data_IF_223980188941
#
_entry.id   IF_223980188941
#
_cell.length_a   1.000
_cell.length_b   1.000
_cell.length_c   1.000
_cell.angle_alpha   90.00
_cell.angle_beta   90.00
_cell.angle_gamma   90.00
#
_symmetry.space_group_name_H-M   'P 1'
#
loop_
_entity.id
_entity.type
_entity.pdbx_description
1 polymer ?
#
# COMPACT_ATOMS: atom_id res chain seq x y z
N UNK A 1 13.21 -2.17 21.25
CA UNK A 1 12.94 -1.19 20.44
C UNK A 1 12.74 0.32 21.32
N UNK A 2 14.05 1.14 21.22
CA UNK A 2 14.00 2.40 22.48
C UNK A 2 13.31 4.28 21.46
N UNK A 3 12.86 3.95 20.67
CA UNK A 3 12.56 4.87 19.46
C UNK A 3 11.59 4.48 18.85
N UNK A 4 10.86 5.73 18.02
CA UNK A 4 10.02 5.36 16.89
C UNK A 4 9.82 7.08 16.06
N UNK A 5 9.39 7.08 15.25
CA UNK A 5 8.57 7.96 14.75
C UNK A 5 7.17 8.02 13.97
N UNK A 6 6.83 8.88 14.82
CA UNK A 6 5.26 9.22 14.38
C UNK A 6 4.66 9.97 12.84
N UNK A 7 3.71 9.52 12.15
CA UNK A 7 3.02 10.37 11.04
C UNK A 7 1.59 11.11 11.71
N UNK A 8 1.62 11.68 12.46
CA UNK A 8 0.51 12.95 12.42
C UNK A 8 -0.38 13.60 11.62
N UNK A 9 0.78 14.43 10.51
CA UNK A 9 -0.10 15.24 9.21
C UNK A 9 0.21 14.76 7.91
N UNK A 10 0.10 13.24 7.67
CA UNK A 10 0.02 13.34 6.09
C UNK A 10 -1.13 11.55 6.20
N UNK A 11 -1.56 11.45 5.55
CA UNK A 11 -2.48 10.04 5.20
C UNK A 11 -1.93 8.46 4.62
N UNK A 12 -0.76 9.61 3.54
CA UNK A 12 0.06 8.34 3.38
C UNK A 12 1.98 9.32 3.23
N UNK A 13 2.84 8.05 4.07
CA UNK A 13 4.18 8.24 4.44
C UNK A 13 5.10 7.40 3.65
N UNK A 14 5.79 7.71 3.04
CA UNK A 14 6.89 7.25 2.26
C UNK A 14 8.20 6.98 2.55
N UNK A 15 9.13 5.95 2.68
CA UNK A 15 10.36 5.69 2.62
C UNK A 15 10.43 5.42 0.76
N UNK A 16 11.71 5.90 0.28
CA UNK A 16 12.01 5.90 -0.85
C UNK A 16 13.57 5.11 -0.99
N UNK A 17 13.70 3.68 -1.49
CA UNK A 17 15.05 3.41 -0.85
C UNK A 17 15.57 3.30 -2.29
N UNK A 18 16.60 3.62 -3.12
CA UNK A 18 17.21 3.41 -4.33
C UNK A 18 17.90 1.93 -4.52
N UNK A 19 17.78 1.34 -4.90
CA UNK A 19 18.25 -0.39 -4.89
C UNK A 19 18.25 -0.87 -6.54
N UNK A 20 19.32 -1.59 -6.67
CA UNK A 20 19.19 -2.62 -7.95
C UNK A 20 18.18 -3.65 -8.41
N UNK A 21 17.78 -3.40 -9.47
CA UNK A 21 16.68 -4.56 -9.92
C UNK A 21 17.15 -6.34 -9.25
N UNK A 22 16.52 -6.50 -8.13
CA UNK A 22 16.85 -7.67 -7.77
C UNK A 22 16.03 -7.90 -6.85
N UNK A 23 15.81 -9.53 -5.98
CA UNK A 23 15.40 -9.55 -5.09
C UNK A 23 15.65 -8.95 -3.72
N UNK A 24 14.77 -8.57 -3.09
CA UNK A 24 15.36 -7.38 -1.79
C UNK A 24 14.50 -8.39 -1.02
N UNK A 25 15.13 -8.18 0.53
CA UNK A 25 14.24 -8.03 2.38
C UNK A 25 14.03 -7.04 2.47
N UNK A 26 12.90 -6.62 2.84
CA UNK A 26 12.27 -5.86 3.64
C UNK A 26 11.76 -6.19 5.22
N UNK A 27 11.92 -5.59 6.07
CA UNK A 27 11.86 -5.82 7.56
C UNK A 27 11.32 -4.37 8.17
N UNK A 28 10.04 -4.37 8.38
CA UNK A 28 9.80 -3.21 8.67
C UNK A 28 9.24 -3.10 10.65
N UNK A 29 9.55 -3.22 11.10
CA UNK A 29 9.34 -2.94 13.28
C UNK A 29 8.51 -2.18 14.13
N UNK A 30 7.41 -2.73 14.53
CA UNK A 30 6.96 -1.58 14.94
C UNK A 30 6.50 -1.83 16.57
N UNK A 31 6.77 -1.13 17.10
CA UNK A 31 6.69 -1.08 18.67
C UNK A 31 6.35 0.22 19.63
N UNK A 32 4.91 0.10 20.16
CA UNK A 32 4.07 1.69 20.21
C UNK A 32 4.51 1.36 21.58
N UNK A 33 4.94 0.96 22.71
CA UNK A 33 5.07 1.08 24.05
C UNK A 33 4.60 2.35 24.77
N UNK A 34 2.84 2.48 24.09
CA UNK A 34 2.24 3.56 25.03
C UNK A 34 3.28 4.76 25.05
N UNK A 35 3.66 5.36 24.20
CA UNK A 35 4.32 6.35 23.89
C UNK A 35 3.71 7.51 23.95
N UNK A 36 2.22 7.76 23.15
CA UNK A 36 1.22 9.03 23.75
C UNK A 36 0.67 8.72 24.45
N UNK A 37 0.43 7.93 25.95
CA UNK A 37 -0.24 7.61 27.15
C UNK A 37 -1.64 7.25 26.73
N UNK A 38 -1.95 7.18 25.64
CA UNK A 38 -3.49 6.78 25.11
C UNK A 38 -4.27 5.23 25.71
N UNK A 39 -3.34 4.68 26.07
CA UNK A 39 -3.39 3.26 25.63
C UNK A 39 -4.10 2.32 24.54
N UNK A 40 -4.28 3.15 23.56
CA UNK A 40 -4.41 3.19 22.09
C UNK A 40 -3.89 2.65 20.88
N UNK A 41 -3.40 1.38 21.12
CA UNK A 41 -2.34 1.09 20.16
C UNK A 41 -2.84 1.56 18.66
N UNK A 42 -2.69 2.12 17.67
CA UNK A 42 -3.38 2.49 16.44
C UNK A 42 -3.05 1.48 15.69
N UNK A 43 -4.37 1.60 14.50
CA UNK A 43 -3.51 0.37 13.29
C UNK A 43 -4.07 0.71 12.20
N UNK A 44 -3.00 0.87 10.54
CA UNK A 44 -2.82 1.21 9.70
C UNK A 44 -2.31 0.51 8.29
N UNK A 45 -1.93 0.62 7.41
CA UNK A 45 -1.50 -0.08 6.50
C UNK A 45 0.11 0.09 5.96
N UNK A 46 0.82 -0.77 6.12
CA UNK A 46 1.71 -1.36 5.55
C UNK A 46 2.25 -1.75 3.94
N UNK A 47 2.57 -0.55 2.45
CA UNK A 47 2.51 -1.02 1.56
C UNK A 47 3.48 -0.41 1.11
N UNK A 48 4.17 -1.76 0.33
CA UNK A 48 5.28 -1.70 -0.61
C UNK A 48 5.03 -1.64 -2.05
N UNK A 49 5.64 -0.87 -2.53
CA UNK A 49 5.39 -0.07 -4.23
C UNK A 49 3.83 0.13 -4.57
N UNK A 50 3.06 0.50 -3.57
CA UNK A 50 1.87 -0.08 -4.04
C UNK A 50 0.57 -1.10 -4.00
N UNK A 51 1.75 -1.91 -4.42
CA UNK A 51 1.53 -3.21 -4.78
C UNK A 51 1.05 -4.34 -3.73
N UNK A 52 1.98 -4.41 -2.66
CA UNK A 52 2.08 -5.09 -1.50
C UNK A 52 1.16 -4.11 -0.92
N UNK A 53 -0.07 -4.84 -0.25
CA UNK A 53 -0.65 -4.13 1.32
C UNK A 53 -1.30 -5.64 2.44
N UNK A 54 -0.74 -4.94 3.61
CA UNK A 54 -0.75 -5.50 4.99
C UNK A 54 -1.22 -4.39 6.17
N UNK A 55 -2.78 -5.05 6.89
CA UNK A 55 -2.60 -4.35 7.49
C UNK A 55 -2.06 -4.60 8.92
N UNK A 56 -1.17 -3.30 9.15
CA UNK A 56 -0.36 -3.45 10.57
C UNK A 56 -1.00 -3.45 11.73
N UNK A 57 -1.40 -4.46 12.29
CA UNK A 57 -2.32 -4.33 14.33
C UNK A 57 -1.13 -4.58 14.91
N UNK A 58 -1.39 -3.22 15.49
CA UNK A 58 0.02 -3.26 16.93
C UNK A 58 -0.74 -3.46 18.11
N UNK A 59 0.41 -3.46 19.38
CA UNK A 59 -0.47 -3.66 20.65
C UNK A 59 0.68 -2.82 21.38
N UNK A 60 -0.15 -2.86 22.85
CA UNK A 60 0.38 -1.65 24.16
C UNK A 60 1.88 -2.36 24.21
N UNK A 61 2.17 -3.59 24.41
CA UNK A 61 3.67 -4.18 24.75
C UNK A 61 4.63 -5.35 23.69
N UNK A 62 4.11 -5.40 22.75
CA UNK A 62 5.16 -6.57 21.78
C UNK A 62 5.54 -5.75 20.58
N UNK A 63 6.73 -6.35 20.64
CA UNK A 63 6.87 -5.90 19.18
C UNK A 63 6.67 -6.45 17.77
N UNK A 64 5.75 -5.93 16.89
CA UNK A 64 5.11 -6.47 16.06
C UNK A 64 6.30 -6.05 14.71
N UNK A 65 6.45 -7.47 14.02
CA UNK A 65 7.46 -7.25 12.41
C UNK A 65 6.77 -7.72 11.28
N UNK A 66 7.02 -7.05 10.32
CA UNK A 66 6.80 -7.43 9.03
C UNK A 66 7.53 -8.06 8.42
N UNK A 67 8.00 -9.03 7.81
CA UNK A 67 9.38 -9.18 7.16
C UNK A 67 9.11 -10.06 5.70
N UNK A 68 9.32 -9.67 4.28
CA UNK A 68 9.08 -10.05 3.28
C UNK A 68 10.15 -9.79 2.23
N UNK A 69 10.58 -11.11 1.34
CA UNK A 69 11.00 -11.29 0.08
C UNK A 69 10.38 -10.86 -0.90
N UNK A 70 10.55 -9.20 -2.41
CA UNK A 70 10.11 -9.96 -3.10
C UNK A 70 11.16 -9.26 -4.15
N UNK A 71 10.95 -9.26 -5.64
CA UNK A 71 11.67 -8.17 -6.42
C UNK A 71 11.22 -7.08 -7.09
N UNK A 72 11.91 -6.23 -6.60
CA UNK A 72 12.27 -4.81 -7.39
C UNK A 72 12.13 -4.67 -8.51
N UNK A 73 11.25 -4.35 -9.67
CA UNK A 73 11.65 -4.08 -10.81
C UNK A 73 12.49 -2.76 -11.20
N UNK A 74 12.43 -1.57 -10.42
CA UNK A 74 13.08 -0.70 -11.03
C UNK A 74 14.58 -0.59 -9.82
N UNK A 75 15.08 0.47 -10.56
CA UNK A 75 16.30 1.15 -9.49
C UNK A 75 15.56 1.49 -8.09
N UNK A 76 14.56 1.78 -7.68
CA UNK A 76 13.99 2.30 -6.28
C UNK A 76 13.11 1.47 -6.08
N UNK A 77 12.69 1.43 -4.71
CA UNK A 77 11.20 0.93 -4.09
C UNK A 77 10.98 1.96 -3.09
N UNK A 78 9.70 1.91 -2.63
CA UNK A 78 9.07 2.53 -1.95
C UNK A 78 8.02 2.19 -1.01
N UNK A 79 8.37 2.43 0.47
CA UNK A 79 7.97 1.66 1.67
C UNK A 79 6.90 2.22 2.21
N UNK A 80 5.79 2.54 1.92
CA UNK A 80 4.42 3.15 2.65
C UNK A 80 3.54 3.12 3.70
N UNK A 81 3.43 3.61 5.04
CA UNK A 81 2.70 4.06 5.79
C UNK A 81 1.56 4.29 5.73
N UNK A 82 -0.17 3.92 5.62
CA UNK A 82 -0.85 4.61 5.41
C UNK A 82 -2.21 4.58 6.54
N UNK A 83 -2.79 5.60 6.96
CA UNK A 83 -3.70 6.30 7.80
C UNK A 83 -5.04 5.57 7.56
N UNK A 84 -5.55 3.74 8.15
CA UNK A 84 -6.68 3.04 7.74
C UNK A 84 -8.10 4.19 8.69
N UNK A 85 -7.49 5.03 9.77
CA UNK A 85 -8.92 5.69 10.54
C UNK A 85 -8.22 6.89 10.98
N UNK A 86 -9.30 7.69 10.83
CA UNK A 86 -9.28 9.06 11.79
C UNK A 86 -8.57 8.49 13.41
N UNK A 87 -7.07 9.53 13.82
CA UNK A 87 -6.64 9.20 14.99
C UNK A 87 -5.51 8.18 15.04
N UNK A 88 -6.05 7.51 14.22
CA UNK A 88 -4.66 5.86 14.44
C UNK A 88 -4.08 6.47 13.44
N UNK A 89 -2.99 7.25 13.90
CA UNK A 89 -1.82 7.97 13.33
C UNK A 89 -0.78 6.83 13.22
N UNK A 90 -0.15 6.28 11.61
CA UNK A 90 0.74 5.07 11.42
C UNK A 90 2.38 5.67 12.20
N UNK A 91 2.95 4.74 12.60
CA UNK A 91 4.25 4.67 13.45
C UNK A 91 5.07 3.79 12.87
N UNK A 92 6.60 4.05 12.38
CA UNK A 92 7.66 2.88 12.69
C UNK A 92 8.40 3.21 13.69
N UNK A 93 9.30 1.42 14.24
CA UNK A 93 10.58 1.51 14.68
C UNK A 93 11.74 1.62 14.13
N UNK A 94 11.90 0.55 13.09
CA UNK A 94 12.74 0.55 12.35
C UNK A 94 12.32 0.44 11.47
N UNK A 95 13.24 0.65 10.48
CA UNK A 95 12.82 -0.17 8.62
C UNK A 95 14.29 -0.37 8.53
N UNK A 96 14.34 -1.68 7.44
CA UNK A 96 15.67 -2.54 7.28
C UNK A 96 15.43 -3.34 6.07
N UNK A 97 16.63 -2.95 5.18
CA UNK A 97 16.47 -3.56 3.50
C UNK A 97 18.09 -4.09 3.71
N UNK A 98 17.93 -5.31 2.50
CA UNK A 98 18.96 -5.82 2.54
C UNK A 98 18.84 -6.67 1.33
N UNK A 99 20.02 -6.16 0.35
CA UNK A 99 19.36 -6.87 -1.33
C UNK A 99 19.92 -8.29 -0.69
N UNK A 100 19.31 -9.38 -1.40
CA UNK A 100 19.56 -10.81 -1.66
C UNK A 100 20.39 -10.87 -2.84
N UNK A 101 21.21 -11.89 -3.05
CA UNK A 101 22.24 -12.03 -4.16
C UNK A 101 21.32 -13.25 -4.39
N UNK A 102 21.32 -13.73 -5.91
CA UNK A 102 20.89 -14.34 -6.99
C UNK A 102 21.40 -15.69 -6.51
N UNK A 103 22.59 -15.95 -5.68
CA UNK A 103 23.23 -16.92 -5.57
C UNK A 103 23.05 -17.39 -3.68
N UNK A 104 22.39 -16.11 -3.57
CA UNK A 104 21.41 -17.18 -2.01
C UNK A 104 20.68 -17.96 -2.27
N UNK A 105 19.85 -18.16 -3.14
CA UNK A 105 19.01 -19.14 -3.47
C UNK A 105 20.17 -20.51 -4.11
N UNK A 106 21.04 -20.11 -4.52
CA UNK A 106 21.99 -21.03 -5.50
C UNK A 106 23.24 -21.65 -4.73
N UNK A 107 22.93 -22.33 -3.56
CA UNK A 107 24.14 -23.71 -3.51
C UNK A 107 25.26 -22.37 -2.67
N UNK A 108 26.32 -23.67 -1.85
CA UNK A 108 27.48 -23.58 -2.17
C UNK A 108 28.06 -22.85 -0.63
N UNK A 109 27.42 -21.85 -0.41
CA UNK A 109 27.87 -20.59 0.69
C UNK A 109 26.69 -21.30 2.04
N UNK A 110 27.37 -21.85 3.08
CA UNK A 110 26.91 -22.03 4.42
C UNK A 110 27.18 -21.30 5.30
N UNK A 111 26.09 -19.95 5.77
CA UNK A 111 25.91 -19.18 6.24
C UNK A 111 25.58 -20.21 8.08
N UNK A 112 26.40 -19.56 9.29
CA UNK A 112 26.21 -19.80 10.51
C UNK A 112 25.64 -18.38 10.98
N UNK A 113 24.98 -18.58 12.11
CA UNK A 113 25.03 -17.46 13.14
C UNK A 113 25.87 -17.59 13.75
N UNK A 114 26.94 -16.52 14.08
CA UNK A 114 26.63 -15.38 14.15
C UNK A 114 27.14 -14.90 12.77
N UNK A 115 28.01 -15.31 12.24
CA UNK A 115 27.91 -14.63 10.30
C UNK A 115 27.40 -14.55 9.20
N UNK A 116 25.64 -14.24 9.87
CA UNK A 116 24.51 -14.36 8.94
C UNK A 116 24.83 -12.68 8.55
N UNK A 117 25.29 -12.72 6.63
CA UNK A 117 25.63 -11.61 6.07
C UNK A 117 23.94 -10.64 5.89
N UNK A 118 22.96 -11.29 6.44
CA UNK A 118 21.64 -10.98 6.03
C UNK A 118 20.61 -11.21 7.00
N UNK A 119 21.35 -11.02 8.36
CA UNK A 119 20.75 -10.38 9.83
C UNK A 119 19.95 -11.16 9.70
N UNK A 120 19.43 -12.16 9.46
CA UNK A 120 18.06 -12.82 9.90
C UNK A 120 17.92 -13.33 10.84
N UNK A 121 16.52 -13.24 11.98
CA UNK A 121 16.47 -13.48 13.17
C UNK A 121 15.86 -14.66 13.44
N UNK A 122 17.04 -15.62 14.02
CA UNK A 122 16.84 -16.71 13.95
C UNK A 122 16.86 -17.14 15.52
N UNK A 123 15.02 -17.30 15.80
CA UNK A 123 14.30 -17.51 17.21
C UNK A 123 14.56 -18.69 17.58
N UNK A 124 15.09 -19.41 18.56
CA UNK A 124 15.14 -20.26 19.06
C UNK A 124 13.24 -21.45 19.32
N UNK A 125 12.87 -21.91 18.24
CA UNK A 125 11.67 -22.44 18.53
C UNK A 125 11.28 -23.35 19.89
N UNK A 126 10.08 -22.77 20.18
CA UNK A 126 9.53 -23.40 21.31
C UNK A 126 9.20 -25.00 21.47
N UNK A 127 10.62 -25.81 21.77
CA UNK A 127 10.83 -27.26 21.96
C UNK A 127 9.82 -28.04 22.06
N UNK A 128 8.80 -27.76 22.72
CA UNK A 128 7.52 -28.56 23.59
C UNK A 128 6.66 -28.92 22.79
N UNK A 129 6.86 -29.05 21.34
CA UNK A 129 5.69 -30.08 20.65
C UNK A 129 6.52 -30.48 19.64
N UNK A 130 7.71 -30.50 19.62
CA UNK A 130 7.81 -31.69 18.78
C UNK A 130 8.34 -33.03 19.60
N UNK A 131 9.10 -32.79 21.21
CA UNK A 131 9.29 -33.42 22.06
C UNK A 131 7.65 -34.87 21.85
N UNK A 132 6.76 -34.49 21.62
CA UNK A 132 5.39 -35.57 21.70
C UNK A 132 5.61 -36.86 20.90
N UNK A 133 6.10 -36.49 20.07
CA UNK A 133 6.96 -37.65 18.84
C UNK A 133 7.99 -38.12 18.77
N UNK A 134 9.20 -38.08 19.73
CA UNK A 134 10.30 -38.76 20.06
C UNK A 134 10.19 -39.96 20.41
N UNK A 135 9.66 -40.88 19.48
CA UNK A 135 9.97 -42.53 20.51
C UNK A 135 10.81 -42.98 20.59
N UNK A 136 10.94 -42.80 22.30
CA UNK A 136 12.38 -43.46 22.80
C UNK A 136 12.25 -44.93 22.67
N UNK A 137 13.17 -45.66 21.70
CA UNK A 137 13.58 -47.18 21.59
C UNK A 137 14.16 -47.47 22.86
N UNK A 138 13.39 -48.59 22.98
CA UNK A 138 13.97 -49.57 24.19
C UNK A 138 15.06 -49.97 24.56
N UNK A 139 16.03 -50.11 25.82
CA UNK A 139 17.40 -49.79 25.81
C UNK A 139 18.19 -51.20 25.04
N UNK A 140 19.47 -51.15 24.13
CA UNK A 140 19.98 -52.07 23.41
C UNK A 140 20.55 -53.06 24.89
N UNK A 141 19.87 -54.36 24.56
CA UNK A 141 20.46 -55.11 25.69
C UNK A 141 21.58 -55.66 24.60
N UNK A 142 22.84 -55.81 25.37
CA UNK A 142 23.33 -56.50 24.36
C UNK A 142 23.76 -58.05 24.75
N UNK A 143 24.47 -58.94 23.35
CA UNK A 143 25.09 -59.54 23.41
C UNK A 143 26.37 -59.74 23.16
N UNK A 144 27.51 -60.14 23.22
CA UNK A 144 28.97 -59.80 23.41
C UNK A 144 29.64 -59.73 21.82
N UNK A 145 29.93 -58.39 21.06
CA UNK A 145 31.04 -58.31 20.45
C UNK A 145 31.52 -56.99 20.26
N UNK A 146 32.97 -56.85 20.41
CA UNK A 146 33.04 -55.30 19.90
C UNK A 146 33.38 -54.67 18.92
N UNK A 147 32.34 -54.52 18.03
CA UNK A 147 31.79 -54.03 17.15
C UNK A 147 31.87 -52.39 17.49
N UNK A 148 32.68 -51.72 17.18
CA UNK A 148 32.74 -49.76 18.07
C UNK A 148 30.82 -49.26 17.27
N UNK A 149 29.94 -49.09 17.95
CA UNK A 149 28.88 -48.58 17.56
C UNK A 149 28.80 -47.31 16.57
N UNK A 150 29.13 -47.57 15.57
CA UNK A 150 28.98 -46.53 14.49
C UNK A 150 27.84 -45.50 14.34
N UNK A 151 28.00 -44.37 14.79
CA UNK A 151 26.93 -43.74 15.45
C UNK A 151 26.56 -42.71 14.52
N UNK A 152 25.55 -43.71 13.28
CA UNK A 152 24.45 -43.58 12.46
C UNK A 152 23.46 -42.47 12.47
N UNK A 153 23.04 -41.23 12.05
CA UNK A 153 21.84 -40.61 12.55
C UNK A 153 21.49 -40.63 10.27
N UNK A 154 19.67 -41.30 10.70
CA UNK A 154 19.50 -41.21 9.49
C UNK A 154 17.92 -41.01 9.76
N UNK A 155 17.16 -40.54 9.04
CA UNK A 155 15.77 -39.89 9.55
C UNK A 155 14.80 -39.67 8.40
N UNK A 156 13.48 -39.81 8.38
CA UNK A 156 12.41 -38.94 7.17
C UNK A 156 11.70 -38.17 7.70
N UNK A 157 11.27 -37.19 6.74
CA UNK A 157 10.98 -36.08 7.31
C UNK A 157 9.54 -36.42 6.39
N UNK A 158 8.53 -35.83 8.06
CA UNK A 158 6.93 -36.29 7.95
C UNK A 158 6.21 -35.00 7.67
N UNK A 159 5.24 -34.28 7.09
CA UNK A 159 4.12 -33.34 7.30
C UNK A 159 3.07 -34.17 7.46
N UNK A 160 2.45 -33.52 7.69
CA UNK A 160 1.00 -34.27 8.52
C UNK A 160 0.55 -35.80 8.20
N UNK A 161 1.63 -36.46 8.79
CA UNK A 161 2.16 -37.91 8.59
C UNK A 161 2.13 -38.20 7.09
N UNK A 162 2.33 -37.52 6.28
CA UNK A 162 2.27 -38.39 4.94
C UNK A 162 4.81 -37.77 4.77
N UNK A 163 4.94 -38.80 4.31
CA UNK A 163 6.94 -39.16 4.23
C UNK A 163 6.95 -37.79 3.17
N UNK A 164 7.68 -37.03 3.42
CA UNK A 164 8.14 -35.70 2.09
C UNK A 164 9.66 -36.02 1.60
N UNK A 165 10.52 -36.70 2.47
CA UNK A 165 11.95 -36.79 2.12
C UNK A 165 12.14 -38.58 2.07
N UNK A 166 13.04 -38.96 1.20
CA UNK A 166 13.60 -40.00 1.35
C UNK A 166 15.03 -40.27 3.13
N UNK A 167 15.30 -41.45 3.25
CA UNK A 167 16.32 -41.66 4.58
C UNK A 167 17.07 -39.93 4.36
N UNK A 168 17.18 -39.47 5.28
CA UNK A 168 18.33 -38.13 5.37
C UNK A 168 19.52 -38.46 6.30
N UNK A 169 20.68 -38.85 5.94
CA UNK A 169 21.58 -39.28 6.33
C UNK A 169 22.57 -37.85 6.62
N UNK A 170 22.90 -37.23 7.55
CA UNK A 170 23.01 -35.90 7.40
C UNK A 170 24.89 -36.39 7.09
N UNK A 171 25.69 -35.19 6.61
CA UNK A 171 27.06 -35.69 6.24
C UNK A 171 27.72 -34.91 7.33
N UNK A 172 28.92 -35.65 7.86
CA UNK A 172 29.54 -35.42 9.02
C UNK A 172 30.50 -34.29 8.47
N UNK A 173 30.10 -32.88 9.36
CA UNK A 173 30.55 -31.61 9.04
C UNK A 173 30.06 -30.52 8.29
N UNK A 174 29.08 -31.04 7.08
CA UNK A 174 28.81 -30.31 6.21
C UNK A 174 27.27 -30.43 6.64
N UNK A 175 26.44 -29.72 5.34
CA UNK A 175 24.82 -29.58 5.85
C UNK A 175 24.29 -30.43 4.85
N UNK A 176 22.97 -30.87 4.41
CA UNK A 176 22.10 -30.87 3.85
C UNK A 176 20.69 -30.45 3.89
N UNK A 177 20.49 -29.36 2.50
CA UNK A 177 19.42 -28.57 2.46
C UNK A 177 18.06 -29.06 2.09
N UNK A 178 16.72 -28.80 2.14
CA UNK A 178 15.91 -29.28 1.47
C UNK A 178 14.54 -28.49 1.07
N UNK A 179 14.50 -28.09 0.49
CA UNK A 179 13.09 -27.69 -0.43
C UNK A 179 11.69 -28.27 -0.13
N UNK A 180 10.66 -27.93 0.13
CA UNK A 180 10.00 -28.55 0.22
C UNK A 180 8.83 -27.70 0.11
N UNK A 181 8.01 -27.01 -1.15
CA UNK A 181 6.78 -26.78 -1.67
C UNK A 181 5.48 -27.39 -1.21
N UNK A 182 4.47 -26.51 -0.19
CA UNK A 182 3.46 -27.09 0.57
C UNK A 182 3.10 -26.21 0.92
N UNK A 183 0.87 -26.41 0.82
CA UNK A 183 0.14 -25.68 1.23
C UNK A 183 -0.24 -26.67 2.95
N UNK A 184 0.35 -25.60 3.62
CA UNK A 184 -0.04 -25.46 4.59
C UNK A 184 -1.31 -24.67 5.57
N UNK A 185 -1.83 -25.18 6.53
CA UNK A 185 -3.17 -25.26 7.15
C UNK A 185 -2.63 -25.36 8.38
N UNK A 186 -3.63 -24.08 9.60
CA UNK A 186 -3.16 -24.16 11.11
C UNK A 186 -3.42 -25.01 11.68
N UNK A 187 -2.99 -26.11 11.11
CA UNK A 187 -2.54 -27.60 12.06
C UNK A 187 -2.05 -28.22 11.10
N UNK A 188 -1.01 -27.62 10.46
CA UNK A 188 -0.21 -28.59 9.94
C UNK A 188 1.01 -28.91 10.30
N UNK A 189 1.28 -29.93 10.61
CA UNK A 189 2.27 -30.30 11.96
C UNK A 189 3.81 -31.09 11.14
N UNK A 190 5.01 -30.43 11.08
CA UNK A 190 6.23 -31.03 10.73
C UNK A 190 6.91 -31.92 11.61
N UNK A 191 7.05 -33.35 11.32
CA UNK A 191 8.13 -34.25 11.92
C UNK A 191 9.07 -35.27 11.55
N UNK A 192 10.10 -35.51 12.88
CA UNK A 192 11.09 -36.49 11.97
C UNK A 192 11.55 -37.38 13.03
N UNK A 193 11.51 -38.61 12.09
CA UNK A 193 11.18 -39.80 12.49
C UNK A 193 12.71 -40.67 11.99
N UNK A 194 13.08 -41.36 13.61
CA UNK A 194 14.29 -41.74 12.50
C UNK A 194 14.14 -42.66 12.33
N UNK A 195 14.99 -43.37 11.29
CA UNK A 195 14.80 -44.91 10.46
C UNK A 195 15.22 -45.94 11.40
N UNK A 196 14.92 -47.24 11.04
CA UNK A 196 15.16 -48.59 11.81
C UNK A 196 16.41 -48.70 12.49
N UNK A 197 17.51 -48.41 11.61
CA UNK A 197 18.72 -48.70 11.42
C UNK A 197 19.67 -46.84 11.77
N UNK A 198 19.01 -46.13 12.61
CA UNK A 198 19.66 -45.30 13.42
C UNK A 198 19.54 -45.33 14.57
N UNK A 199 21.09 -45.06 14.67
CA UNK A 199 21.64 -45.00 16.11
C UNK A 199 21.68 -44.13 16.99
N UNK A 200 21.27 -42.42 16.17
CA UNK A 200 21.08 -41.14 16.96
C UNK A 200 19.49 -40.82 16.60
N UNK A 201 19.24 -39.93 17.29
CA UNK A 201 18.09 -38.91 16.92
C UNK A 201 18.01 -38.14 16.01
N UNK A 202 16.57 -37.81 15.24
CA UNK A 202 17.11 -36.90 14.42
C UNK A 202 17.95 -35.44 14.90
N UNK A 203 17.97 -34.78 13.49
CA UNK A 203 18.28 -33.62 14.18
C UNK A 203 18.35 -32.94 12.57
N UNK A 204 17.92 -31.36 13.04
CA UNK A 204 17.59 -30.15 12.20
C UNK A 204 18.66 -29.45 12.87
N UNK A 205 19.34 -28.28 11.96
CA UNK A 205 20.28 -27.33 11.77
C UNK A 205 19.44 -25.93 12.40
N UNK A 206 18.33 -25.95 11.19
CA UNK A 206 18.10 -24.24 10.97
C UNK A 206 16.36 -24.83 10.10
N UNK A 207 15.30 -24.05 10.09
CA UNK A 207 14.19 -24.08 9.49
C UNK A 207 13.79 -23.20 8.96
N UNK A 208 13.51 -22.77 7.38
CA UNK A 208 13.02 -21.02 7.57
C UNK A 208 11.48 -21.96 6.55
N UNK A 209 10.78 -20.64 6.78
CA UNK A 209 9.30 -21.13 6.45
C UNK A 209 8.87 -19.77 5.85
N UNK A 210 8.79 -20.06 4.50
CA UNK A 210 8.21 -18.82 3.97
C UNK A 210 6.85 -19.04 3.59
N UNK A 211 5.67 -18.12 3.66
CA UNK A 211 4.47 -17.95 3.34
C UNK A 211 4.67 -17.23 1.79
N UNK A 212 4.40 -18.21 0.61
CA UNK A 212 4.19 -17.83 -0.72
C UNK A 212 2.67 -17.12 -0.63
N UNK A 213 2.98 -15.29 -0.58
CA UNK A 213 1.46 -14.64 -0.66
C UNK A 213 1.36 -14.90 -1.97
N UNK A 214 -0.55 -14.40 -2.24
CA UNK A 214 -0.86 -13.95 -3.33
C UNK A 214 0.24 -12.75 -4.33
N UNK A 215 0.16 -12.82 -5.89
CA UNK A 215 0.90 -11.67 -6.48
C UNK A 215 0.51 -10.66 -5.76
N UNK A 216 1.24 -9.46 -5.81
CA UNK A 216 1.23 -8.32 -5.10
C UNK A 216 0.00 -7.44 -5.95
N UNK A 217 -0.87 -6.93 -5.28
CA UNK A 217 -2.37 -6.47 -5.68
C UNK A 217 -1.98 -5.36 -6.54
N UNK A 218 -2.36 -5.73 -7.84
CA UNK A 218 -2.46 -4.93 -9.15
C UNK A 218 -2.43 -3.61 -9.04
N UNK A 219 -1.56 -2.94 -8.66
CA UNK A 219 -1.62 -1.46 -9.17
C UNK A 219 -2.28 -0.73 -9.98
N UNK A 220 -2.59 0.81 -9.64
CA UNK A 220 -3.10 1.70 -10.57
C UNK A 220 -2.73 1.43 -12.26
N UNK A 221 -3.51 1.51 -13.22
CA UNK A 221 -3.43 1.17 -14.34
C UNK A 221 -1.89 1.99 -14.98
N UNK A 222 -1.33 1.56 -15.11
CA UNK A 222 -0.04 1.85 -16.13
C UNK A 222 0.16 2.90 -16.92
N UNK A 223 -1.30 2.89 -17.90
CA UNK A 223 -1.84 4.15 -18.13
C UNK A 223 -1.80 5.59 -17.87
N UNK A 224 -2.59 5.38 -16.67
CA UNK A 224 -3.04 6.16 -15.52
C UNK A 224 -1.83 6.71 -14.66
N UNK A 225 -0.72 5.87 -14.25
CA UNK A 225 0.42 6.14 -13.80
C UNK A 225 1.07 7.20 -14.97
N UNK A 226 0.86 6.65 -16.09
CA UNK A 226 1.52 7.40 -16.98
C UNK A 226 1.53 8.90 -17.09
N UNK A 227 0.14 9.16 -17.37
CA UNK A 227 -0.39 10.94 -17.87
C UNK A 227 -0.31 10.94 -16.74
N UNK A 228 -0.43 10.97 -15.44
CA UNK A 228 -0.35 11.37 -13.91
C UNK A 228 1.23 11.55 -13.62
N UNK A 229 2.25 10.80 -14.17
CA UNK A 229 3.26 11.25 -14.40
C UNK A 229 3.93 12.44 -15.48
N UNK A 230 3.21 12.82 -16.49
CA UNK A 230 3.33 13.79 -17.26
C UNK A 230 2.71 14.91 -16.75
N UNK A 231 1.32 14.84 -16.50
CA UNK A 231 1.14 16.37 -15.05
C UNK A 231 1.91 16.68 -13.87
N UNK A 232 2.26 15.84 -13.37
CA UNK A 232 3.13 15.79 -12.12
C UNK A 232 4.98 16.18 -13.17
N UNK A 233 5.14 16.05 -13.98
CA UNK A 233 6.35 16.78 -15.23
C UNK A 233 6.16 17.99 -15.10
N UNK A 234 5.03 18.58 -15.79
CA UNK A 234 4.43 19.65 -16.55
C UNK A 234 4.41 20.59 -15.34
N UNK A 235 3.48 20.29 -14.47
CA UNK A 235 2.99 20.74 -13.00
C UNK A 235 4.08 20.69 -11.92
N UNK A 236 4.85 21.70 -11.35
CA UNK A 236 5.72 20.75 -9.88
C UNK A 236 4.93 21.67 -8.81
N UNK A 237 3.52 22.23 -9.02
CA UNK A 237 2.57 22.44 -8.06
C UNK A 237 2.06 21.08 -7.22
N UNK A 238 1.90 19.62 -8.36
CA UNK A 238 1.13 18.64 -8.34
C UNK A 238 2.40 17.56 -7.97
N UNK A 239 3.96 17.91 -7.76
CA UNK A 239 4.69 16.66 -6.90
C UNK A 239 4.69 16.76 -5.58
N UNK A 240 5.49 15.89 -5.12
CA UNK A 240 5.06 15.33 -3.93
C UNK A 240 3.80 14.31 -3.38
N UNK A 241 3.07 14.27 -4.20
CA UNK A 241 2.31 13.09 -4.29
C UNK A 241 2.84 11.78 -4.94
N UNK A 242 3.11 10.65 -4.18
CA UNK A 242 3.96 9.45 -4.39
C UNK A 242 3.30 8.06 -3.60
N UNK A 243 3.98 6.87 -4.57
CA UNK A 243 3.05 5.58 -4.32
C UNK A 243 2.04 5.32 -5.44
N UNK A 244 1.21 4.72 -5.23
CA UNK A 244 -0.07 4.52 -5.63
C UNK A 244 -1.15 5.57 -5.69
N UNK A 245 -1.71 6.31 -6.87
CA UNK A 245 -2.71 7.17 -6.98
C UNK A 245 -3.86 6.55 -6.10
N UNK A 246 -4.64 5.68 -6.38
CA UNK A 246 -5.38 4.83 -6.16
C UNK A 246 -5.55 4.12 -5.12
N UNK A 247 -4.58 2.92 -4.64
CA UNK A 247 -4.45 2.41 -3.48
C UNK A 247 -3.72 2.64 -2.32
N UNK A 248 -3.78 2.67 -1.19
CA UNK A 248 -5.37 1.95 -0.93
C UNK A 248 -6.69 2.54 -0.51
N UNK A 249 -7.59 1.83 -1.54
CA UNK A 249 -8.92 2.31 -1.20
C UNK A 249 -9.08 2.47 0.09
N UNK A 250 -10.01 3.67 0.64
CA UNK A 250 -10.73 4.34 -0.52
C UNK A 250 -9.42 5.67 -0.23
N UNK A 251 -8.26 5.96 0.03
CA UNK A 251 -7.23 6.56 -0.03
C UNK A 251 -6.49 6.69 -1.08
N UNK A 252 -7.38 7.67 -2.40
CA UNK A 252 -6.87 8.15 -3.24
C UNK A 252 -5.91 9.49 -2.69
N UNK A 253 -5.36 10.09 -4.33
CA UNK A 253 -4.37 11.13 -4.31
C UNK A 253 -5.66 12.41 -3.95
N UNK A 254 -5.41 13.32 -3.02
CA UNK A 254 -6.48 13.98 -3.47
C UNK A 254 -7.23 14.82 -4.10
N UNK A 255 -6.66 14.54 -5.23
CA UNK A 255 -7.15 15.62 -6.54
C UNK A 255 -7.66 14.22 -7.78
N UNK A 256 -7.46 12.73 -7.44
CA UNK A 256 -8.67 11.90 -8.50
C UNK A 256 -9.21 11.10 -7.35
N UNK A 257 -10.01 10.73 -8.21
CA UNK A 257 -11.19 9.44 -8.17
C UNK A 257 -10.50 8.26 -9.10
N UNK A 258 -11.03 7.20 -8.28
CA UNK A 258 -10.65 5.86 -9.12
C UNK A 258 -11.66 5.00 -8.71
N UNK A 259 -11.88 4.20 -9.95
CA UNK A 259 -12.62 2.61 -9.81
C UNK A 259 -12.63 2.04 -9.09
N UNK A 260 -13.39 1.00 -8.49
CA UNK A 260 -13.33 0.01 -7.70
C UNK A 260 -12.63 -1.29 -8.18
N UNK A 261 -12.01 -1.63 -9.16
CA UNK A 261 -11.87 -2.77 -9.86
C UNK A 261 -10.56 -3.43 -9.38
N UNK A 262 -10.53 -4.42 -9.74
CA UNK A 262 -9.05 -5.24 -9.40
C UNK A 262 -7.74 -4.46 -10.06
N UNK A 263 -7.88 -4.10 -11.06
CA UNK A 263 -7.05 -2.88 -11.36
C UNK A 263 -7.52 -1.67 -11.37
N UNK A 264 -7.48 -0.73 -10.14
CA UNK A 264 -7.99 0.45 -10.28
C UNK A 264 -7.75 1.03 -11.36
N UNK A 265 -8.50 2.14 -12.29
CA UNK A 265 -8.48 3.18 -13.36
C UNK A 265 -8.88 4.50 -12.88
N UNK A 266 -8.14 5.51 -12.82
CA UNK A 266 -8.40 6.57 -12.76
C UNK A 266 -9.35 7.29 -13.56
N UNK A 267 -10.88 7.57 -12.88
CA UNK A 267 -11.88 7.56 -13.39
C UNK A 267 -12.33 9.38 -13.12
N UNK A 268 -11.70 10.33 -12.48
CA UNK A 268 -11.42 11.53 -12.21
C UNK A 268 -10.22 12.19 -12.35
N UNK A 269 -10.18 13.81 -12.22
CA UNK A 269 -9.08 14.05 -11.86
C UNK A 269 -10.21 15.93 -11.65
N UNK A 270 -9.86 16.31 -10.10
CA UNK A 270 -10.59 17.92 -9.90
C UNK A 270 -8.83 18.25 -9.54
N UNK A 271 -8.34 19.47 -10.57
CA UNK A 271 -7.08 20.46 -10.18
C UNK A 271 -7.76 21.71 -10.79
N UNK A 272 -8.88 21.89 -9.77
CA UNK A 272 -9.51 23.40 -10.00
C UNK A 272 -8.36 24.10 -8.86
N UNK A 273 -8.74 25.62 -9.23
CA UNK A 273 -7.84 26.50 -8.48
C UNK A 273 -6.69 26.05 -7.99
N UNK A 274 -5.99 24.97 -8.20
CA UNK A 274 -4.82 24.89 -7.80
C UNK A 274 -3.40 25.38 -8.53
N UNK A 275 -3.23 26.35 -8.97
CA UNK A 275 -2.74 27.88 -9.51
C UNK A 275 -1.88 27.01 -10.66
N UNK A 276 -1.88 26.27 -11.12
CA UNK A 276 -1.30 25.72 -12.73
C UNK A 276 -1.14 26.59 -14.08
N UNK A 277 -0.15 26.32 -14.43
CA UNK A 277 0.58 27.50 -15.32
C UNK A 277 1.40 26.94 -16.25
N UNK A 278 1.64 27.48 -17.86
CA UNK A 278 2.14 26.81 -18.63
C UNK A 278 0.60 25.95 -19.67
N UNK A 279 1.38 25.39 -20.19
CA UNK A 279 0.83 24.65 -21.46
C UNK A 279 0.61 22.96 -20.88
N UNK A 280 -1.43 22.26 -21.16
CA UNK A 280 -1.54 21.21 -20.40
C UNK A 280 -0.63 20.06 -21.16
N UNK A 281 -0.34 18.80 -20.91
CA UNK A 281 0.55 18.02 -21.48
C UNK A 281 -0.40 16.82 -22.29
N UNK A 282 0.19 16.42 -22.81
CA UNK A 282 -0.54 14.91 -23.76
C UNK A 282 -0.69 13.76 -22.14
N UNK A 283 -2.37 13.89 -21.98
CA UNK A 283 -2.75 12.41 -20.87
C UNK A 283 -4.03 11.55 -21.37
N UNK A 284 -3.82 11.70 -23.32
CA UNK A 284 -4.95 10.98 -23.78
C UNK A 284 -4.26 9.39 -23.48
N UNK A 285 -3.34 8.68 -22.67
CA UNK A 285 -3.23 7.44 -22.59
C UNK A 285 -4.22 6.88 -21.54
N UNK A 286 -5.12 7.93 -20.80
CA UNK A 286 -5.77 7.82 -19.76
C UNK A 286 -7.26 7.54 -19.58
N UNK A 287 -6.91 6.54 -20.51
CA UNK A 287 -8.45 6.08 -21.61
C UNK A 287 -10.13 5.67 -20.52
N UNK A 288 -9.67 5.52 -19.24
CA UNK A 288 -10.89 5.71 -18.15
C UNK A 288 -11.57 6.61 -17.73
N UNK A 289 -10.86 7.64 -18.26
CA UNK A 289 -11.32 9.17 -17.20
C UNK A 289 -12.25 9.62 -18.27
N UNK A 290 -13.58 9.16 -17.33
CA UNK A 290 -14.68 9.40 -17.88
C UNK A 290 -15.92 10.16 -16.73
N UNK A 291 -15.18 10.62 -15.94
CA UNK A 291 -15.94 11.27 -14.93
C UNK A 291 -16.24 12.50 -14.83
N UNK A 292 -14.96 13.14 -14.34
CA UNK A 292 -14.69 14.79 -14.49
C UNK A 292 -13.42 14.75 -14.49
N UNK A 293 -13.33 15.59 -15.41
CA UNK A 293 -11.79 16.87 -15.82
C UNK A 293 -11.83 18.00 -15.03
N UNK A 294 -11.87 18.43 -14.14
CA UNK A 294 -12.12 19.93 -13.83
C UNK A 294 -10.59 20.79 -13.64
N UNK A 295 -10.01 21.32 -14.49
CA UNK A 295 -8.98 22.32 -14.72
C UNK A 295 -9.33 24.11 -14.57
N UNK A 296 -10.45 24.46 -13.86
CA UNK A 296 -11.05 25.73 -14.01
C UNK A 296 -9.97 26.71 -13.10
N UNK A 297 -10.48 28.18 -13.43
CA UNK A 297 -9.69 28.88 -12.14
C UNK A 297 -8.37 28.77 -12.29
N UNK A 298 -7.73 28.10 -13.52
CA UNK A 298 -5.64 28.66 -13.60
C UNK A 298 -5.15 29.27 -14.05
N UNK A 299 -3.97 29.33 -14.43
CA UNK A 299 -3.37 30.25 -15.43
C UNK A 299 -2.81 28.95 -16.46
N UNK A 300 -3.62 28.42 -16.98
CA UNK A 300 -3.09 27.52 -18.15
C UNK A 300 -3.32 28.19 -19.59
N UNK A 301 -2.38 27.62 -20.43
CA UNK A 301 -1.95 28.56 -21.58
C UNK A 301 -1.89 27.81 -22.75
N UNK A 302 -2.33 28.49 -24.03
CA UNK A 302 -2.03 27.57 -25.45
C UNK A 302 -3.33 26.56 -25.65
N UNK A 303 -2.80 26.04 -26.69
CA UNK A 303 -4.08 25.26 -27.40
C UNK A 303 -4.40 23.82 -26.33
N UNK A 304 -5.87 23.86 -26.48
CA UNK A 304 -6.44 22.63 -25.85
C UNK A 304 -5.68 21.27 -26.35
N UNK A 305 -5.72 20.25 -26.03
CA UNK A 305 -5.10 18.97 -26.69
C UNK A 305 -6.84 18.25 -27.19
N UNK A 306 -6.55 17.85 -28.34
CA UNK A 306 -7.98 17.66 -29.00
C UNK A 306 -8.81 16.68 -28.63
N UNK A 307 -8.43 15.78 -27.14
CA UNK A 307 -9.21 14.50 -26.49
C UNK A 307 -9.76 14.93 -25.66
N UNK A 308 -9.08 16.49 -24.98
CA UNK A 308 -10.24 17.24 -24.11
C UNK A 308 -11.19 17.61 -24.54
N UNK A 309 -11.72 17.59 -25.98
CA UNK A 309 -12.67 18.63 -26.49
C UNK A 309 -13.40 17.58 -26.67
N UNK A 310 -13.24 16.10 -26.19
CA UNK A 310 -14.61 15.69 -25.94
C UNK A 310 -15.01 15.35 -24.57
N UNK A 311 -14.93 16.38 -23.89
CA UNK A 311 -15.17 15.85 -22.32
C UNK A 311 -16.58 17.16 -22.03
N UNK A 312 -17.56 16.26 -21.48
CA UNK A 312 -19.18 17.09 -20.94
C UNK A 312 -18.62 18.47 -19.94
N UNK A 313 -17.25 18.82 -19.43
CA UNK A 313 -17.13 20.15 -18.93
C UNK A 313 -16.45 21.34 -19.52
N UNK A 314 -16.03 20.92 -20.81
CA UNK A 314 -15.38 21.37 -21.39
C UNK A 314 -14.94 23.58 -21.69
N UNK A 315 -16.56 23.35 -21.68
CA UNK A 315 -17.09 25.26 -21.18
C UNK A 315 -16.67 25.72 -19.78
N UNK A 316 -16.42 24.83 -18.82
CA UNK A 316 -15.97 25.06 -17.57
C UNK A 316 -14.48 25.32 -17.41
N UNK A 317 -13.89 24.36 -18.12
CA UNK A 317 -12.40 24.25 -18.52
C UNK A 317 -11.78 25.92 -18.79
N UNK A 318 -12.36 26.76 -19.76
CA UNK A 318 -12.30 27.56 -20.43
C UNK A 318 -12.60 28.67 -19.60
N UNK A 319 -13.62 28.34 -18.32
CA UNK A 319 -13.99 29.20 -17.72
C UNK A 319 -12.74 29.81 -16.73
N UNK A 320 -12.11 31.05 -16.46
CA UNK A 320 -11.06 31.08 -15.79
C UNK A 320 -9.90 30.74 -16.42
N UNK A 321 -9.63 30.49 -17.24
CA UNK A 321 -8.28 29.87 -17.63
C UNK A 321 -8.27 30.84 -19.23
N UNK A 322 -8.00 32.00 -19.07
CA UNK A 322 -7.83 33.22 -20.41
C UNK A 322 -7.01 33.08 -21.58
N UNK A 323 -5.66 31.80 -21.02
CA UNK A 323 -4.98 31.97 -21.81
C UNK A 323 -5.06 31.04 -22.77
N UNK A 324 -6.04 30.03 -22.63
CA UNK A 324 -6.74 28.66 -23.23
C UNK A 324 -6.88 29.21 -24.73
N UNK A 325 -6.38 28.43 -25.89
CA UNK A 325 -7.16 28.68 -27.39
C UNK A 325 -7.95 27.09 -27.43
N UNK A 326 -8.78 27.22 -27.82
CA UNK A 326 -9.28 26.16 -27.84
C UNK A 326 -9.21 25.59 -29.59
N UNK A 327 -8.48 25.89 -30.00
CA UNK A 327 -7.07 25.34 -31.67
C UNK A 327 -6.09 26.13 -31.44
N UNK A 328 -4.93 25.29 -31.79
CA UNK A 328 -4.18 25.59 -32.11
C UNK A 328 -3.49 26.78 -33.26
N UNK A 329 -4.53 26.70 -34.30
CA UNK A 329 -4.98 28.52 -35.19
C UNK A 329 -5.35 29.37 -34.53
N UNK A 330 -6.14 29.72 -33.37
CA UNK A 330 -6.84 30.43 -32.70
C UNK A 330 -5.46 30.83 -31.63
N UNK A 331 -4.06 30.37 -31.23
CA UNK A 331 -3.19 30.76 -30.25
C UNK A 331 -2.49 31.75 -31.20
N UNK A 332 -2.34 32.98 -30.98
CA UNK A 332 -1.67 34.25 -31.53
C UNK A 332 -0.04 33.94 -30.37
N UNK A 333 0.39 34.50 -31.55
CA UNK A 333 1.90 34.80 -30.61
C UNK A 333 2.38 35.80 -30.23
N UNK A 334 2.63 35.88 -28.45
CA UNK A 334 2.48 36.99 -28.06
C UNK A 334 3.52 38.11 -28.40
N UNK A 335 3.37 38.67 -29.45
CA UNK A 335 4.94 39.71 -29.98
C UNK A 335 4.95 40.79 -28.90
N UNK A 336 5.76 40.62 -28.47
CA UNK A 336 6.52 41.70 -27.21
C UNK A 336 7.12 42.86 -27.81
N UNK A 337 6.21 43.95 -28.12
CA UNK A 337 7.12 44.74 -29.05
C UNK A 337 6.59 46.40 -27.94
N UNK A 338 8.05 46.96 -28.51
CA UNK A 338 7.86 48.19 -27.32
C UNK A 338 7.95 49.31 -28.46
N UNK A 339 7.49 50.42 -27.11
CA UNK A 339 7.23 51.60 -27.75
C UNK A 339 6.80 52.30 -28.44
N UNK A 340 6.17 53.83 -28.19
CA UNK A 340 5.71 55.29 -28.56
C UNK A 340 4.99 55.11 -29.75
N UNK A 341 4.36 56.51 -29.57
CA UNK A 341 4.08 57.44 -29.00
C UNK A 341 2.31 58.17 -29.24
N UNK A 342 1.97 58.82 -28.76
CA UNK A 342 0.66 59.71 -28.93
C UNK A 342 1.37 61.13 -29.47
N UNK A 343 0.91 61.72 -30.49
CA UNK A 343 -0.67 63.04 -29.61
C UNK A 343 -1.92 62.87 -29.63
N UNK A 344 -2.85 63.27 -29.32
CA UNK A 344 -4.11 63.48 -29.44
C UNK A 344 -3.78 65.12 -29.10
N UNK A 345 -5.40 65.94 -29.42
CA UNK A 345 -6.43 65.48 -29.08
C UNK A 345 -7.91 66.53 -30.69
N UNK A 346 -9.19 65.70 -31.01
CA UNK A 346 -10.02 67.17 -30.90
C UNK A 346 -11.60 66.67 -30.40
N UNK A 347 -12.90 67.15 -29.66
CA UNK A 347 -13.58 67.23 -28.86
C UNK A 347 -14.65 67.61 -29.59
N UNK A 348 -16.00 66.87 -28.83
CA UNK A 348 -17.20 67.43 -28.71
C UNK A 348 -18.05 66.95 -27.37
N UNK A 349 -18.47 67.81 -26.82
CA UNK A 349 -19.90 67.42 -26.38
C UNK A 349 -20.76 66.22 -26.19
N UNK A 350 -21.89 65.60 -25.85
CA UNK A 350 -22.23 65.76 -24.32
C UNK A 350 -22.81 64.04 -23.94
N UNK A 351 -23.83 64.13 -23.26
CA UNK A 351 -24.78 64.74 -22.07
C UNK A 351 -24.97 63.88 -20.81
N UNK A 352 -24.89 64.31 -19.71
CA UNK A 352 -25.68 63.41 -18.50
C UNK A 352 -27.16 63.24 -18.49
N UNK A 353 -27.47 62.06 -17.97
CA UNK A 353 -28.86 61.74 -17.90
C UNK A 353 -28.78 60.65 -16.88
N UNK A 354 -30.44 60.70 -15.79
CA UNK A 354 -29.98 59.87 -14.59
C UNK A 354 -30.68 58.73 -14.63
N UNK A 355 -30.75 57.68 -13.79
CA UNK A 355 -31.48 56.81 -13.16
C UNK A 355 -32.90 57.35 -12.98
N UNK A 356 -33.30 55.79 -12.93
CA UNK A 356 -35.11 55.81 -12.25
C UNK A 356 -34.12 54.36 -11.24
N UNK A 357 -35.00 54.46 -9.88
CA UNK A 357 -35.22 53.17 -9.10
C UNK A 357 -36.47 52.14 -9.45
N UNK A 358 -36.30 50.79 -9.42
CA UNK A 358 -37.21 50.18 -9.65
C UNK A 358 -37.61 49.17 -7.86
N UNK A 359 -38.47 48.85 -7.44
CA UNK A 359 -38.77 48.26 -6.29
C UNK A 359 -39.88 47.62 -6.33
N UNK A 360 -39.81 45.99 -5.84
CA UNK A 360 -40.85 45.61 -5.54
C UNK A 360 -41.40 44.63 -6.63
N UNK A 361 -42.19 44.10 -7.22
CA UNK A 361 -42.90 42.79 -5.57
C UNK A 361 -42.54 40.85 -5.11
N UNK A 362 -42.74 40.73 -4.61
CA UNK A 362 -42.85 39.12 -4.11
C UNK A 362 -42.66 37.58 -5.10
N UNK A 363 -41.96 36.78 -5.04
CA UNK A 363 -42.36 35.85 -4.01
C UNK A 363 -43.45 35.11 -3.58
N UNK A 364 -43.01 33.52 -3.62
CA UNK A 364 -43.92 32.51 -2.73
C UNK A 364 -43.05 31.80 -1.83
N UNK A 365 -42.55 32.33 -0.69
CA UNK A 365 -42.00 31.65 0.20
C UNK A 365 -42.61 30.42 1.07
N UNK A 366 -44.04 30.11 0.57
CA UNK A 366 -44.58 29.00 0.68
C UNK A 366 -43.83 27.56 0.38
N UNK A 367 -43.08 27.72 -0.54
CA UNK A 367 -42.06 26.73 -0.98
C UNK A 367 -41.01 26.71 -0.05
N UNK A 368 -40.21 27.70 -0.01
CA UNK A 368 -39.17 27.58 0.78
C UNK A 368 -39.12 27.00 2.69
N UNK A 369 -40.50 27.26 3.20
CA UNK A 369 -41.00 26.36 4.68
C UNK A 369 -41.18 25.42 4.43
N UNK A 370 -42.00 24.79 3.11
CA UNK A 370 -42.29 23.61 3.03
C UNK A 370 -41.12 22.66 2.83
N UNK A 371 -40.42 23.10 1.47
CA UNK A 371 -38.88 22.46 1.49
C UNK A 371 -38.38 22.34 2.84
N UNK A 372 -38.07 22.94 4.12
CA UNK A 372 -36.81 23.10 5.20
C UNK A 372 -37.73 21.96 6.10
N UNK A 373 -39.43 21.66 6.08
CA UNK A 373 -39.73 21.32 7.24
C UNK A 373 -39.59 19.64 6.70
N UNK A 374 -39.86 19.69 5.18
CA UNK A 374 -39.52 18.04 4.23
C UNK A 374 -38.41 17.79 4.61
N UNK A 375 -36.83 18.43 4.94
CA UNK A 375 -35.84 17.64 4.64
C UNK A 375 -35.36 17.59 6.20
N UNK A 376 -36.02 18.33 7.05
CA UNK A 376 -35.54 18.40 8.58
C UNK A 376 -36.90 16.88 8.98
N UNK A 377 -37.78 16.70 8.36
CA UNK A 377 -38.12 15.27 9.06
C UNK A 377 -37.68 14.01 7.85
N UNK A 378 -37.30 14.26 6.45
CA UNK A 378 -36.43 13.33 6.02
C UNK A 378 -35.37 12.60 6.61
N UNK A 379 -34.39 14.45 7.60
CA UNK A 379 -33.07 13.79 8.46
C UNK A 379 -33.31 12.91 9.29
N UNK A 380 -34.58 13.21 10.24
CA UNK A 380 -35.13 12.49 11.55
C UNK A 380 -35.29 11.28 11.24
N UNK A 381 -36.29 11.11 10.19
CA UNK A 381 -36.48 9.75 9.97
C UNK A 381 -35.38 8.63 9.16
N UNK A 382 -34.05 9.30 8.47
CA UNK A 382 -32.95 8.45 8.49
C UNK A 382 -31.93 8.43 9.56
N UNK A 383 -31.83 9.11 10.23
CA UNK A 383 -31.75 9.20 11.67
C UNK A 383 -31.95 8.06 12.31
N UNK A 384 -33.24 7.37 12.55
CA UNK A 384 -34.01 6.89 13.21
C UNK A 384 -34.16 5.14 12.44
N UNK A 385 -33.94 5.39 11.26
CA UNK A 385 -33.64 3.88 10.36
C UNK A 385 -31.93 3.38 11.09
N UNK A 386 -31.45 4.22 10.65
CA UNK A 386 -29.44 3.71 11.28
C UNK A 386 -28.95 3.16 12.61
N UNK A 387 -30.83 4.09 13.96
CA UNK A 387 -30.50 3.86 14.96
C UNK A 387 -30.76 2.30 15.41
N UNK A 388 -32.18 2.11 14.47
CA UNK A 388 -32.84 0.40 14.83
C UNK A 388 -31.92 -0.60 13.65
N UNK A 389 -31.29 -0.12 12.79
CA UNK A 389 -29.99 -1.57 12.18
C UNK A 389 -29.25 -1.83 13.37
N UNK A 390 -28.39 -0.54 13.66
CA UNK A 390 -27.26 -1.09 14.78
C UNK A 390 -27.87 -1.84 16.08
N UNK A 391 -29.15 -1.71 16.38
CA UNK A 391 -29.10 -2.53 17.78
C UNK A 391 -29.82 -4.03 17.00
N UNK A 392 -29.94 -4.47 15.75
CA UNK A 392 -30.13 -5.37 15.20
C UNK A 392 -29.35 -6.60 15.33
N UNK A 393 -28.16 -6.47 15.20
CA UNK A 393 -27.25 -7.75 14.55
C UNK A 393 -25.73 -7.69 16.00
N UNK A 394 -26.08 -7.21 17.69
CA UNK A 394 -25.41 -7.49 18.44
C UNK A 394 -25.86 -9.36 19.10
N UNK A 395 -26.51 -9.84 18.39
CA UNK A 395 -26.86 -11.19 19.24
C UNK A 395 -26.82 -12.02 17.71
N UNK A 396 -25.90 -12.53 17.43
CA UNK A 396 -25.18 -13.93 16.94
C UNK A 396 -24.15 -14.68 16.85
N UNK A 397 -24.11 -15.87 16.78
CA UNK A 397 -23.08 -16.89 16.73
C UNK A 397 -21.93 -16.50 17.89
N UNK A 398 -21.96 -17.58 18.65
CA UNK A 398 -20.20 -18.12 19.04
C UNK A 398 -19.94 -18.60 18.13
N UNK A 399 -18.82 -18.85 17.69
CA UNK A 399 -18.06 -19.91 17.55
C UNK A 399 -16.40 -19.14 17.53
N UNK A 400 -15.56 -20.48 18.78
CA UNK A 400 -14.93 -19.83 19.05
C UNK A 400 -13.23 -20.93 18.36
N UNK A 401 -12.85 -19.65 17.29
CA UNK A 401 -11.54 -20.54 16.44
C UNK A 401 -10.88 -19.85 17.16
N UNK A 402 -9.98 -21.58 17.67
CA UNK A 402 -8.46 -21.55 18.77
C UNK A 402 -7.79 -21.73 17.56
N UNK A 403 -7.21 -20.17 17.26
CA UNK A 403 -5.72 -20.41 16.59
C UNK A 403 -5.34 -19.04 17.30
N UNK A 404 -4.03 -19.31 17.84
CA UNK A 404 -2.71 -18.39 18.06
C UNK A 404 -1.40 -19.08 17.33
N UNK A 405 -1.00 -18.48 16.52
CA UNK A 405 0.04 -18.40 16.52
C UNK A 405 0.98 -17.07 16.03
N UNK A 406 1.54 -16.83 17.07
CA UNK A 406 2.97 -16.24 17.52
C UNK A 406 3.99 -16.42 16.87
N UNK A 407 4.90 -15.37 16.83
CA UNK A 407 6.03 -16.20 16.20
C UNK A 407 7.08 -16.18 17.44
#
# INVERSE_FOLDING_TARGET
MSSLRVFTSRKKNFYFIRVDKGPLLVRASFYYGNYDRTLSPPSFDLLIDGNHRTKVITSLDQLVCYEVVYVVESDATSICLAQTQPDQFPFISALESHILSRSSYNLWIIIRCPDDVYDRIWVPYPMKLMYQKILRKPSCRMPLQPQACLKKRSFMIYIDNNPKSEPVIPPYGKVTEMLINYTASSNTSFSLVSTLDSTLPPLINAMEVFSVSDPLVVGTNSKDVGGLVDLQTQFSVLQGRYGDPCLPSPYTWDWISCSNDVIPHVTALDLSSFGLSGQLPDFSSMDSLVAMCDLHNNSLSGPIPDFLGAFPYLEELVSGNPGLCVSSKSCKPTSTDGSKSSPTPSSSSEKSNKLPIILGTTIPSSMISSAIVAFILHHRRKKAAIAAITAGQAAGSNIDDGCLICC
#
